data_IF_112356190544
#
_entry.id   IF_112356190544
#
_cell.length_a   1.000
_cell.length_b   1.000
_cell.length_c   1.000
_cell.angle_alpha   90.00
_cell.angle_beta   90.00
_cell.angle_gamma   90.00
#
_symmetry.space_group_name_H-M   'P 1'
#
loop_
_entity.id
_entity.type
_entity.pdbx_description
1 polymer ?
#
# COMPACT_ATOMS: atom_id res chain seq x y z
N UNK A 1 -6.40 4.89 -1.78
CA UNK A 1 -5.08 5.45 -1.44
C UNK A 1 -3.93 4.90 -2.40
N UNK A 2 -2.82 5.41 -2.68
CA UNK A 2 -2.01 5.21 -3.09
C UNK A 2 -0.45 5.69 -2.09
N UNK A 3 0.23 5.25 -1.44
CA UNK A 3 1.54 5.74 -0.47
C UNK A 3 2.61 5.51 -1.62
N UNK A 4 3.50 6.56 -1.71
CA UNK A 4 4.70 6.70 -2.17
C UNK A 4 6.02 7.23 -0.79
N UNK A 5 7.25 7.22 -1.41
CA UNK A 5 8.36 8.05 -1.05
C UNK A 5 9.51 7.42 -1.86
N UNK A 6 10.54 8.99 -1.94
CA UNK A 6 11.63 8.64 -2.27
C UNK A 6 12.88 7.66 -1.40
N UNK A 7 12.43 8.17 -0.49
CA UNK A 7 13.42 7.42 0.41
C UNK A 7 12.86 5.99 0.61
N UNK A 8 13.79 4.77 1.52
CA UNK A 8 12.92 3.24 1.83
C UNK A 8 12.21 3.33 3.16
N UNK A 9 10.88 3.23 3.19
CA UNK A 9 9.67 3.34 3.48
C UNK A 9 8.84 1.88 3.19
N UNK A 10 8.57 1.37 4.50
CA UNK A 10 7.90 0.36 4.32
C UNK A 10 6.53 0.49 4.79
N UNK A 11 5.48 0.14 4.49
CA UNK A 11 3.77 0.03 4.83
C UNK A 11 3.66 -1.36 5.24
N UNK A 12 3.45 -1.32 6.33
CA UNK A 12 2.78 -3.10 6.75
C UNK A 12 1.33 -2.75 6.72
N UNK A 13 0.31 -3.79 6.40
CA UNK A 13 -0.78 -3.69 6.41
C UNK A 13 -0.91 -4.73 7.39
N UNK A 14 -2.48 -4.78 8.64
CA UNK A 14 -2.78 -5.35 9.33
C UNK A 14 -4.05 -5.35 9.52
N UNK A 15 -4.24 -6.26 10.35
CA UNK A 15 -6.16 -6.08 10.36
C UNK A 15 -6.39 -5.40 11.35
N UNK A 16 -7.61 -5.07 11.82
CA UNK A 16 -7.83 -3.86 12.51
C UNK A 16 -8.28 -4.44 13.83
N UNK A 17 -6.81 -5.13 14.47
CA UNK A 17 -7.21 -5.99 15.39
C UNK A 17 -7.33 -5.47 16.88
N UNK A 18 -7.33 -4.05 17.11
CA UNK A 18 -8.01 -3.02 18.01
C UNK A 18 -8.60 -2.33 18.16
N UNK A 19 -9.74 -3.47 17.16
CA UNK A 19 -11.25 -2.74 17.07
C UNK A 19 -11.93 -3.49 17.41
N UNK A 20 -13.35 -3.18 18.02
CA UNK A 20 -14.17 -4.19 18.39
C UNK A 20 -15.15 -4.21 17.03
N UNK A 21 -15.14 -4.89 16.55
CA UNK A 21 -16.86 -5.17 15.66
C UNK A 21 -17.93 -6.22 16.66
N UNK A 22 -18.85 -5.63 16.19
CA UNK A 22 -20.59 -6.10 16.82
C UNK A 22 -20.76 -7.45 16.25
N UNK A 23 -20.73 -6.83 14.74
CA UNK A 23 -20.69 -8.37 13.37
C UNK A 23 -19.21 -8.21 13.02
N UNK A 24 -18.87 -9.68 13.15
CA UNK A 24 -17.46 -10.03 12.36
C UNK A 24 -17.60 -10.32 11.34
N UNK A 25 -16.69 -9.54 10.58
CA UNK A 25 -16.01 -9.83 8.90
C UNK A 25 -16.55 -11.90 8.65
N UNK A 26 -17.20 -12.04 7.45
CA UNK A 26 -17.00 -13.60 7.03
C UNK A 26 -16.01 -13.79 6.56
N UNK A 27 -14.33 -12.78 7.15
CA UNK A 27 -13.16 -14.04 6.34
C UNK A 27 -12.47 -13.11 6.88
N UNK A 28 -11.52 -13.89 6.66
CA UNK A 28 -9.86 -12.47 7.24
C UNK A 28 -9.31 -11.84 6.54
N UNK A 29 -8.68 -10.61 6.38
CA UNK A 29 -8.32 -9.65 5.30
C UNK A 29 -6.67 -10.21 6.17
N UNK A 30 -5.75 -10.13 5.07
CA UNK A 30 -4.87 -10.60 4.65
C UNK A 30 -3.89 -9.83 4.56
N UNK A 31 -2.98 -9.08 5.48
CA UNK A 31 -1.99 -7.60 5.16
C UNK A 31 -0.82 -8.58 4.38
N UNK A 32 0.00 -7.31 4.30
CA UNK A 32 1.34 -7.40 3.53
C UNK A 32 2.31 -6.48 3.46
N UNK A 33 3.54 -6.66 3.72
CA UNK A 33 4.91 -5.24 3.75
C UNK A 33 5.34 -4.83 2.74
N UNK A 34 5.33 -3.63 2.30
CA UNK A 34 5.59 -3.42 0.91
C UNK A 34 6.46 -2.14 1.00
N UNK A 35 7.86 -2.24 0.11
CA UNK A 35 8.84 -0.80 0.00
C UNK A 35 7.66 0.61 -0.98
N UNK A 36 7.23 1.49 -0.57
CA UNK A 36 6.79 2.38 -1.12
C UNK A 36 7.53 3.03 -2.37
N UNK A 37 9.13 3.06 -1.89
CA UNK A 37 9.86 3.98 -2.54
C UNK A 37 9.70 2.86 -3.74
N UNK A 38 9.69 1.20 -4.01
CA UNK A 38 9.74 0.45 -4.90
C UNK A 38 8.53 0.60 -5.86
N UNK A 39 7.23 0.54 -5.17
CA UNK A 39 6.23 -0.02 -4.99
C UNK A 39 4.77 0.81 -4.94
N UNK A 40 4.60 1.56 -5.94
CA UNK A 40 3.32 2.64 -5.63
C UNK A 40 2.74 2.27 -6.22
N UNK A 41 1.91 1.46 -5.71
CA UNK A 41 0.28 1.12 -6.14
C UNK A 41 -0.58 1.42 -5.27
N UNK A 42 -2.10 1.44 -5.80
CA UNK A 42 -2.90 1.25 -4.42
C UNK A 42 -3.23 0.46 -4.08
N UNK A 43 -3.62 0.81 -2.34
CA UNK A 43 -3.54 -0.31 -1.44
C UNK A 43 -4.50 -1.16 -2.43
N UNK A 44 -4.38 -2.53 -2.44
CA UNK A 44 -4.68 -3.44 -2.24
C UNK A 44 -4.86 -4.50 -0.92
N UNK A 45 -5.75 -5.25 -0.78
CA UNK A 45 -6.07 -6.11 0.63
C UNK A 45 -6.72 -7.98 -0.25
N UNK A 46 -6.26 -8.45 0.22
CA UNK A 46 -6.26 -9.74 -0.12
C UNK A 46 -7.20 -10.55 1.19
N UNK A 47 -8.77 -11.40 1.19
CA UNK A 47 -9.44 -11.57 1.60
C UNK A 47 -9.90 -12.71 1.50
N UNK A 48 -9.46 -13.56 2.84
CA UNK A 48 -10.41 -15.69 2.73
C UNK A 48 -11.30 -15.17 3.33
N UNK A 49 -12.83 -16.02 2.53
CA UNK A 49 -14.11 -16.22 2.69
C UNK A 49 -13.90 -17.07 4.19
N UNK A 50 -14.37 -17.08 4.99
CA UNK A 50 -14.45 -18.36 6.11
C UNK A 50 -16.02 -18.57 6.05
N UNK A 51 -17.14 -17.46 5.75
CA UNK A 51 -18.57 -17.54 5.21
C UNK A 51 -19.14 -17.31 4.14
N UNK A 52 -18.42 -17.79 3.06
CA UNK A 52 -19.08 -17.32 1.75
C UNK A 52 -20.49 -17.49 1.19
N UNK A 53 -21.08 -17.74 2.57
CA UNK A 53 -22.73 -16.94 1.90
C UNK A 53 -23.18 -15.86 2.89
N UNK A 54 -22.20 -15.43 3.28
CA UNK A 54 -22.33 -14.11 3.91
C UNK A 54 -21.19 -12.82 3.57
N UNK A 55 -22.34 -11.51 3.36
CA UNK A 55 -22.04 -10.55 2.63
C UNK A 55 -20.99 -9.93 3.39
N UNK A 56 -19.52 -9.00 3.28
CA UNK A 56 -18.87 -8.14 3.10
C UNK A 56 -19.68 -7.02 3.97
N UNK A 57 -19.68 -6.41 4.69
CA UNK A 57 -20.60 -5.07 5.35
C UNK A 57 -19.42 -4.06 5.93
N UNK A 58 -19.43 -3.44 5.09
CA UNK A 58 -18.52 -2.52 5.63
C UNK A 58 -19.32 -0.74 5.61
N UNK A 59 -19.20 -0.06 6.88
CA UNK A 59 -19.47 1.03 7.35
C UNK A 59 -18.52 2.11 7.94
N UNK A 60 -18.95 3.39 6.78
CA UNK A 60 -18.51 4.38 6.88
C UNK A 60 -17.59 4.44 8.33
N UNK A 61 -16.41 5.32 8.46
CA UNK A 61 -16.02 5.52 9.88
C UNK A 61 -15.71 4.28 10.70
N UNK A 62 -15.54 3.01 10.26
CA UNK A 62 -14.95 1.75 10.80
C UNK A 62 -13.83 1.16 9.92
N UNK A 63 -12.86 1.22 10.49
CA UNK A 63 -11.40 0.85 9.95
C UNK A 63 -11.66 -0.23 9.78
N UNK A 64 -11.30 -1.05 8.36
CA UNK A 64 -11.05 -1.90 7.59
C UNK A 64 -9.38 -2.95 8.17
N UNK A 65 -8.59 -2.09 8.06
CA UNK A 65 -7.50 -2.50 8.74
C UNK A 65 -6.51 -1.24 8.92
N UNK A 66 -5.55 -1.60 9.07
CA UNK A 66 -4.45 -1.00 9.59
C UNK A 66 -3.27 -0.07 8.78
N UNK A 67 -2.66 0.45 8.52
CA UNK A 67 -1.24 0.80 7.89
C UNK A 67 -0.30 1.47 8.89
N UNK A 68 0.61 0.52 9.14
CA UNK A 68 1.82 0.69 9.85
C UNK A 68 3.41 1.23 8.69
N UNK A 69 3.80 2.63 8.91
CA UNK A 69 4.74 2.94 8.45
C UNK A 69 6.20 3.00 9.07
N UNK A 70 7.17 2.35 8.38
CA UNK A 70 8.32 1.79 9.22
C UNK A 70 9.48 2.75 7.85
N UNK A 71 10.34 3.99 8.27
CA UNK A 71 11.19 4.56 7.73
C UNK A 71 12.91 3.50 8.13
N UNK A 72 13.93 4.11 7.55
CA UNK A 72 15.16 3.33 7.69
C UNK A 72 15.61 4.16 9.05
N UNK A 73 15.71 3.30 9.99
CA UNK A 73 16.19 3.42 11.22
C UNK A 73 15.18 3.68 12.66
N UNK A 74 15.13 3.08 13.77
CA UNK A 74 13.93 3.37 15.00
C UNK A 74 14.07 4.96 15.51
N UNK A 75 15.14 5.54 14.78
CA UNK A 75 14.82 7.28 15.12
C UNK A 75 14.66 8.51 14.19
N UNK A 76 13.91 7.45 13.10
CA UNK A 76 13.26 8.49 11.53
C UNK A 76 11.63 8.42 11.80
N UNK A 77 11.12 9.60 12.22
CA UNK A 77 9.77 9.73 12.17
C UNK A 77 9.14 9.45 10.74
N UNK A 78 7.92 8.84 9.90
CA UNK A 78 7.47 9.16 9.39
C UNK A 78 6.24 10.48 9.27
N UNK A 79 6.40 10.87 8.08
CA UNK A 79 5.62 12.03 7.97
C UNK A 79 4.46 11.48 6.97
N UNK A 80 3.29 11.57 6.79
CA UNK A 80 2.25 10.97 5.72
C UNK A 80 2.19 12.78 5.75
N UNK A 81 2.02 12.96 3.86
CA UNK A 81 1.43 14.39 3.20
C UNK A 81 1.17 13.98 2.01
N UNK A 82 0.09 14.92 2.01
CA UNK A 82 -0.23 14.72 0.70
C UNK A 82 0.66 15.49 -0.61
N UNK A 83 0.48 14.58 -1.82
CA UNK A 83 1.17 14.42 -2.79
C UNK A 83 0.52 14.44 -4.39
N UNK A 84 1.45 15.54 -5.25
CA UNK A 84 0.83 15.92 -6.41
C UNK A 84 0.96 14.20 -7.43
N UNK A 85 -0.28 13.70 -8.25
CA UNK A 85 0.01 13.07 -9.04
C UNK A 85 0.30 13.67 -10.54
N UNK A 86 2.18 13.77 -10.51
CA UNK A 86 2.51 13.63 -11.44
C UNK A 86 2.68 12.68 -12.77
N UNK A 87 2.58 13.12 -13.98
CA UNK A 87 2.97 12.44 -15.23
C UNK A 87 3.53 11.11 -14.84
N UNK A 88 4.99 11.71 -14.82
CA UNK A 88 6.05 10.72 -14.26
C UNK A 88 5.65 9.73 -13.24
N UNK A 89 5.18 9.96 -12.08
CA UNK A 89 4.44 9.20 -11.17
C UNK A 89 3.36 8.25 -11.74
N UNK A 90 2.55 8.45 -12.71
CA UNK A 90 1.69 7.80 -13.24
C UNK A 90 1.96 6.78 -14.27
N UNK A 91 2.86 7.56 -15.00
CA UNK A 91 3.39 6.05 -16.41
C UNK A 91 4.18 5.53 -15.52
N UNK A 92 4.89 5.28 -13.95
CA UNK A 92 5.98 4.54 -13.45
C UNK A 92 4.97 3.39 -12.86
N UNK A 93 3.46 4.10 -11.84
CA UNK A 93 2.74 3.43 -11.35
C UNK A 93 2.08 2.17 -12.45
N UNK A 94 1.98 2.24 -13.63
CA UNK A 94 0.85 1.98 -14.69
C UNK A 94 2.27 0.98 -15.29
N UNK A 95 3.19 1.31 -14.93
CA UNK A 95 4.58 0.18 -15.61
C UNK A 95 4.64 -0.84 -14.29
N UNK A 96 4.58 -0.47 -13.10
CA UNK A 96 4.90 -1.60 -12.17
C UNK A 96 3.25 -2.43 -12.41
N UNK A 97 2.34 -1.90 -12.38
CA UNK A 97 1.33 -2.14 -12.79
C UNK A 97 1.15 -3.61 -13.96
N UNK A 98 1.85 -3.30 -14.64
CA UNK A 98 2.81 -4.18 -15.96
C UNK A 98 3.45 -5.03 -15.46
N UNK A 99 4.53 -5.48 -14.67
CA UNK A 99 5.61 -6.18 -14.09
C UNK A 99 5.44 -7.19 -13.71
N UNK A 100 3.96 -7.29 -13.05
CA UNK A 100 3.08 -8.56 -12.39
C UNK A 100 3.52 -9.79 -13.63
N UNK A 101 2.49 -9.17 -14.59
CA UNK A 101 1.93 -9.96 -16.09
C UNK A 101 3.39 -11.05 -16.38
N UNK A 102 4.96 -10.86 -15.57
CA UNK A 102 5.51 -11.56 -16.18
C UNK A 102 6.90 -11.93 -15.67
N UNK A 103 6.41 -11.27 -14.53
CA UNK A 103 7.85 -11.55 -13.21
C UNK A 103 6.87 -12.06 -12.11
N UNK A 104 7.04 -13.85 -11.63
CA UNK A 104 6.42 -14.42 -10.78
C UNK A 104 7.03 -14.52 -9.57
N UNK A 105 7.85 -13.85 -9.21
CA UNK A 105 8.45 -13.96 -7.76
C UNK A 105 8.80 -12.24 -7.03
N UNK A 106 8.31 -12.16 -5.49
CA UNK A 106 7.99 -11.08 -5.43
C UNK A 106 9.75 -10.16 -5.54
N UNK A 107 10.84 -10.47 -5.01
CA UNK A 107 12.06 -10.43 -4.90
C UNK A 107 12.20 -10.07 -6.79
N UNK A 108 12.20 -10.71 -7.89
CA UNK A 108 12.66 -10.00 -8.95
C UNK A 108 11.22 -8.64 -9.31
N UNK A 109 10.05 -8.63 -8.47
CA UNK A 109 9.07 -7.60 -8.87
C UNK A 109 9.66 -6.47 -8.55
N UNK A 110 10.28 -6.35 -7.26
CA UNK A 110 10.79 -5.30 -6.95
C UNK A 110 11.89 -4.54 -7.69
N UNK A 111 13.04 -5.67 -7.74
CA UNK A 111 14.23 -5.58 -8.75
C UNK A 111 14.08 -4.79 -9.94
N UNK A 112 13.01 -5.55 -10.78
CA UNK A 112 12.05 -4.80 -11.68
C UNK A 112 11.90 -3.11 -11.77
N UNK A 113 10.80 -3.11 -10.82
CA UNK A 113 10.36 -1.83 -10.28
C UNK A 113 11.85 -0.89 -10.14
N UNK A 114 12.28 -0.76 -9.37
CA UNK A 114 13.90 -0.74 -9.31
C UNK A 114 14.27 -0.20 -10.51
N UNK A 115 14.88 -0.66 -11.60
CA UNK A 115 15.17 -0.44 -12.74
C UNK A 115 14.44 0.28 -13.76
N UNK A 116 13.42 0.35 -13.09
CA UNK A 116 12.58 1.85 -14.20
C UNK A 116 11.96 2.89 -13.08
N UNK A 117 12.31 2.73 -12.03
CA UNK A 117 11.87 3.94 -10.91
C UNK A 117 12.98 5.23 -11.79
N UNK A 118 11.62 6.33 -11.81
CA UNK A 118 11.95 8.15 -11.34
C UNK A 118 13.01 7.84 -10.40
N UNK A 119 14.29 9.30 -10.47
CA UNK A 119 14.62 9.22 -9.12
C UNK A 119 13.90 10.24 -8.52
N UNK A 120 13.04 10.53 -8.23
CA UNK A 120 12.11 11.22 -7.62
C UNK A 120 10.37 10.65 -7.65
N UNK A 121 9.87 10.29 -6.76
CA UNK A 121 8.44 10.29 -6.76
C UNK A 121 7.34 10.69 -6.62
N UNK A 122 8.18 11.66 -5.22
CA UNK A 122 7.12 12.24 -4.20
C UNK A 122 7.33 14.06 -4.58
N UNK A 123 5.86 14.47 -5.17
CA UNK A 123 5.97 16.40 -5.19
C UNK A 123 5.02 16.44 -4.01
N UNK A 124 5.58 16.94 -3.14
CA UNK A 124 4.54 17.23 -2.38
C UNK A 124 3.42 18.63 -2.63
N UNK A 125 1.81 18.46 -2.57
CA UNK A 125 0.85 19.82 -2.94
C UNK A 125 1.20 20.35 -2.33
N UNK A 126 0.87 21.39 -2.80
CA UNK A 126 1.13 22.78 -2.24
C UNK A 126 -0.23 23.13 -1.47
N UNK A 127 -0.18 23.71 -0.20
CA UNK A 127 -1.02 24.00 0.33
C UNK A 127 -1.46 25.34 -0.09
N UNK A 128 -2.50 25.41 -0.57
CA UNK A 128 -3.27 26.96 -0.75
C UNK A 128 -3.63 27.48 0.39
#
# INVERSE_FOLDING_TARGET
YCFIADETVYITQLSAFAHYRKEQLPGTIFGGRFPLNLWPRPLMWAFEWHEPEKDIVLKRGEPLFYCQFEGDGPDRPVQVIEAERTPELAKYMEQISGVVNYVGQTFGLFKAAEEIRPAKLLTPKKKD
#
